data_IF_820605487994
#
_entry.id   IF_820605487994
#
_cell.length_a   1.000
_cell.length_b   1.000
_cell.length_c   1.000
_cell.angle_alpha   90.00
_cell.angle_beta   90.00
_cell.angle_gamma   90.00
#
_symmetry.space_group_name_H-M   'P 1'
#
loop_
_entity.id
_entity.type
_entity.pdbx_description
1 polymer ?
#
# COMPACT_ATOMS: atom_id res chain seq x y z
N UNK A 1 7.61 10.71 -32.76
CA UNK A 1 6.20 10.99 -31.88
C UNK A 1 6.08 10.13 -30.59
N UNK A 2 6.41 10.83 -29.63
CA UNK A 2 6.46 9.92 -27.71
C UNK A 2 5.24 9.24 -28.11
N UNK A 3 4.95 8.08 -27.83
CA UNK A 3 3.82 7.31 -27.50
C UNK A 3 2.58 7.64 -26.82
N UNK A 4 3.25 9.29 -25.57
CA UNK A 4 2.56 9.86 -24.82
C UNK A 4 1.75 10.80 -25.15
N UNK A 5 0.54 10.47 -25.34
CA UNK A 5 -0.49 12.00 -24.60
C UNK A 5 -1.31 12.72 -23.77
N UNK A 6 -0.92 14.12 -23.78
CA UNK A 6 -1.14 14.03 -22.58
C UNK A 6 -2.80 14.45 -22.96
N UNK A 7 -3.52 15.27 -21.80
CA UNK A 7 -5.31 14.99 -21.56
C UNK A 7 -5.56 16.99 -21.33
N UNK A 8 -5.63 17.73 -21.96
CA UNK A 8 -5.59 19.22 -21.41
C UNK A 8 -7.26 19.71 -21.22
N UNK A 9 -7.54 19.90 -20.20
CA UNK A 9 -8.70 20.74 -19.70
C UNK A 9 -8.80 22.38 -20.86
N UNK A 10 -9.34 22.86 -21.49
CA UNK A 10 -9.52 24.25 -21.89
C UNK A 10 -10.55 24.74 -21.66
N UNK A 11 -10.99 25.84 -20.63
CA UNK A 11 -12.07 26.46 -19.94
C UNK A 11 -12.19 27.91 -20.72
N UNK A 12 -13.03 28.41 -20.72
CA UNK A 12 -12.81 30.17 -21.18
C UNK A 12 -14.33 31.02 -20.97
N UNK A 13 -13.80 32.37 -20.34
CA UNK A 13 -15.07 32.37 -19.51
C UNK A 13 -16.37 33.24 -19.88
N UNK A 14 -16.61 33.23 -21.15
CA UNK A 14 -17.90 33.29 -22.13
C UNK A 14 -17.65 32.37 -23.55
N UNK A 15 -19.07 32.16 -24.03
CA UNK A 15 -19.28 31.62 -25.12
C UNK A 15 -18.76 32.64 -26.19
N UNK A 16 -18.82 34.02 -26.20
CA UNK A 16 -18.07 34.72 -27.33
C UNK A 16 -16.51 34.89 -27.36
N UNK A 17 -16.01 33.82 -27.12
CA UNK A 17 -14.49 33.28 -27.04
C UNK A 17 -14.89 31.88 -27.79
N UNK A 18 -16.31 31.62 -28.58
CA UNK A 18 -15.98 30.24 -29.15
C UNK A 18 -14.70 30.11 -30.02
N UNK A 19 -14.53 31.49 -30.69
CA UNK A 19 -13.48 31.10 -31.87
C UNK A 19 -12.31 30.75 -31.40
N UNK A 20 -12.05 31.89 -30.41
CA UNK A 20 -10.90 31.44 -30.04
C UNK A 20 -10.49 30.24 -29.06
N UNK A 21 -11.37 29.80 -28.23
CA UNK A 21 -11.15 28.67 -27.72
C UNK A 21 -11.40 27.84 -29.12
N UNK A 22 -11.94 27.26 -30.05
CA UNK A 22 -11.47 26.71 -31.03
C UNK A 22 -10.16 27.00 -31.58
N UNK A 23 -9.82 28.11 -31.69
CA UNK A 23 -8.37 28.25 -32.10
C UNK A 23 -7.17 27.29 -31.35
N UNK A 24 -7.32 28.03 -29.86
CA UNK A 24 -6.31 27.02 -29.08
C UNK A 24 -6.76 25.84 -28.89
N UNK A 25 -7.86 25.08 -29.37
CA UNK A 25 -7.83 23.28 -29.05
C UNK A 25 -7.83 22.80 -30.61
N UNK A 26 -7.47 23.71 -31.55
CA UNK A 26 -6.96 22.77 -32.64
C UNK A 26 -5.45 23.21 -32.29
N UNK A 27 -4.52 24.30 -32.35
CA UNK A 27 -3.21 24.24 -31.94
C UNK A 27 -3.22 22.90 -31.05
N UNK A 28 -3.87 23.27 -30.16
CA UNK A 28 -3.39 21.69 -28.70
C UNK A 28 -2.97 20.35 -30.03
N UNK A 29 -4.72 20.11 -30.22
CA UNK A 29 -4.24 18.78 -30.99
C UNK A 29 -3.58 18.21 -32.28
N UNK A 30 -3.19 19.80 -32.50
CA UNK A 30 -2.20 19.38 -33.49
C UNK A 30 -0.70 18.92 -33.06
N UNK A 31 -0.25 19.33 -31.69
CA UNK A 31 0.70 18.76 -31.04
C UNK A 31 0.87 17.43 -30.30
N UNK A 32 -0.55 17.05 -30.57
CA UNK A 32 -0.83 15.63 -30.20
C UNK A 32 -1.56 15.59 -28.54
N UNK A 33 -2.34 16.70 -28.28
CA UNK A 33 -3.02 16.71 -27.39
C UNK A 33 -4.28 16.28 -27.60
N UNK A 34 -4.93 15.60 -26.39
CA UNK A 34 -6.49 15.25 -25.82
C UNK A 34 -6.53 16.16 -25.30
N UNK A 35 -8.70 17.22 -25.94
CA UNK A 35 -8.78 17.85 -24.94
C UNK A 35 -10.10 17.64 -24.12
N UNK A 36 -10.48 18.03 -23.34
CA UNK A 36 -11.53 17.92 -22.32
C UNK A 36 -11.93 19.24 -22.32
N UNK A 37 -13.44 19.30 -21.59
CA UNK A 37 -13.63 20.58 -21.15
C UNK A 37 -14.89 21.47 -21.95
N UNK A 38 -15.63 22.52 -21.74
CA UNK A 38 -16.88 23.39 -22.06
C UNK A 38 -17.02 24.33 -21.68
N UNK A 39 -16.93 25.62 -22.49
CA UNK A 39 -17.51 26.76 -21.86
C UNK A 39 -18.47 26.97 -20.78
N UNK A 40 -18.23 28.09 -20.22
CA UNK A 40 -19.29 28.40 -19.15
C UNK A 40 -20.46 29.26 -19.98
N UNK A 41 -21.84 29.37 -20.35
CA UNK A 41 -22.78 30.04 -21.07
C UNK A 41 -23.42 30.95 -20.01
N UNK A 42 -23.94 32.28 -20.35
CA UNK A 42 -24.33 33.02 -19.37
C UNK A 42 -25.33 32.57 -18.15
N UNK A 43 -25.96 31.38 -18.96
CA UNK A 43 -26.51 31.11 -17.72
C UNK A 43 -26.59 29.33 -17.51
N UNK A 44 -25.15 29.04 -16.77
CA UNK A 44 -24.74 28.17 -16.19
C UNK A 44 -25.36 27.00 -15.24
N UNK A 45 -25.48 25.95 -15.44
CA UNK A 45 -26.03 25.29 -14.51
C UNK A 45 -25.31 24.07 -13.88
N UNK A 46 -25.66 23.74 -12.83
CA UNK A 46 -24.64 22.69 -11.80
C UNK A 46 -24.31 21.54 -12.51
N UNK A 47 -24.98 21.18 -13.27
CA UNK A 47 -24.80 20.00 -14.10
C UNK A 47 -23.87 20.57 -15.20
N UNK A 48 -23.22 21.44 -15.76
CA UNK A 48 -21.97 21.87 -16.66
C UNK A 48 -21.24 21.69 -15.49
N UNK A 49 -21.01 22.37 -14.48
CA UNK A 49 -20.03 22.96 -13.34
C UNK A 49 -19.66 21.34 -13.08
N UNK A 50 -20.02 20.42 -12.94
CA UNK A 50 -19.81 19.26 -12.68
C UNK A 50 -19.11 18.43 -13.51
N UNK A 51 -19.53 18.68 -15.07
CA UNK A 51 -19.16 17.84 -15.96
C UNK A 51 -17.49 18.52 -16.22
N UNK A 52 -17.59 20.12 -16.03
CA UNK A 52 -16.35 20.70 -15.99
C UNK A 52 -15.02 20.46 -15.12
N UNK A 53 -15.86 19.78 -13.93
CA UNK A 53 -15.26 19.39 -12.68
C UNK A 53 -14.33 17.94 -12.89
N UNK A 54 -15.80 16.62 -13.58
CA UNK A 54 -14.98 15.65 -13.82
C UNK A 54 -13.78 15.76 -15.37
N UNK A 55 -13.86 16.84 -15.94
CA UNK A 55 -12.50 16.92 -17.02
C UNK A 55 -11.71 17.80 -16.28
N UNK A 56 -11.65 18.40 -15.49
CA UNK A 56 -10.51 18.76 -14.86
C UNK A 56 -9.86 18.05 -13.93
N UNK A 57 -10.19 16.75 -13.32
CA UNK A 57 -10.09 15.54 -12.44
C UNK A 57 -9.35 15.03 -13.70
N UNK A 58 -9.68 14.41 -14.35
CA UNK A 58 -8.96 13.50 -15.73
C UNK A 58 -7.61 14.35 -16.80
N UNK A 59 -8.12 15.88 -16.47
CA UNK A 59 -6.89 16.20 -17.49
C UNK A 59 -5.56 16.38 -16.64
N UNK A 60 -4.15 16.13 -17.42
CA UNK A 60 -3.20 16.61 -16.69
C UNK A 60 -2.90 18.37 -16.34
N UNK A 61 -3.46 18.85 -17.47
CA UNK A 61 -3.40 20.48 -17.54
C UNK A 61 -4.52 21.21 -17.99
N UNK A 62 -4.97 22.28 -17.34
CA UNK A 62 -5.69 23.40 -17.39
C UNK A 62 -4.97 24.44 -17.94
N UNK A 63 -5.65 25.05 -19.66
CA UNK A 63 -5.60 26.25 -19.84
C UNK A 63 -7.34 26.79 -19.86
N UNK A 64 -6.85 28.09 -19.09
CA UNK A 64 -7.44 29.08 -19.08
C UNK A 64 -7.66 30.17 -20.06
N UNK A 65 -9.06 30.71 -20.97
CA UNK A 65 -8.94 31.31 -21.86
C UNK A 65 -9.50 32.89 -21.22
N UNK A 66 -8.97 33.82 -20.94
CA UNK A 66 -9.69 35.26 -20.42
C UNK A 66 -9.90 36.31 -21.25
N UNK A 67 -11.57 36.31 -21.26
CA UNK A 67 -11.67 37.58 -22.22
C UNK A 67 -11.76 38.61 -21.59
N UNK A 68 -13.00 39.51 -22.02
CA UNK A 68 -13.12 40.73 -21.51
C UNK A 68 -14.30 40.58 -20.19
N UNK A 69 -14.32 39.64 -19.98
CA UNK A 69 -15.66 39.80 -19.09
C UNK A 69 -15.17 38.51 -18.04
N UNK A 70 -15.83 38.78 -16.77
CA UNK A 70 -15.62 37.62 -15.67
C UNK A 70 -16.12 36.36 -15.64
N UNK A 71 -17.51 36.68 -16.41
CA UNK A 71 -18.56 35.16 -16.65
C UNK A 71 -19.48 35.03 -15.75
N UNK A 72 -20.33 33.91 -16.12
CA UNK A 72 -20.98 33.79 -15.05
C UNK A 72 -21.33 33.19 -13.82
N UNK A 73 -21.98 33.46 -12.64
CA UNK A 73 -22.11 33.36 -11.53
C UNK A 73 -22.56 32.39 -11.07
N UNK A 74 -22.17 31.70 -10.08
CA UNK A 74 -22.56 30.67 -9.24
C UNK A 74 -23.23 31.26 -8.10
N UNK A 75 -24.63 30.02 -8.19
CA UNK A 75 -25.19 30.75 -6.62
C UNK A 75 -24.33 31.39 -5.34
N UNK A 76 -23.39 30.92 -5.09
CA UNK A 76 -22.54 31.48 -4.28
C UNK A 76 -21.86 33.00 -4.29
N UNK A 77 -22.00 33.46 -5.28
CA UNK A 77 -21.72 34.82 -6.18
C UNK A 77 -20.39 34.70 -7.01
N UNK A 78 -19.65 33.25 -6.57
CA UNK A 78 -18.31 33.53 -7.47
C UNK A 78 -18.54 33.08 -9.08
N UNK A 79 -17.72 33.42 -9.82
CA UNK A 79 -17.60 32.98 -11.24
C UNK A 79 -17.61 31.23 -10.89
N UNK A 80 -17.83 31.08 -12.00
CA UNK A 80 -17.00 29.50 -12.10
C UNK A 80 -16.25 29.40 -12.87
N UNK A 81 -15.71 30.10 -14.06
CA UNK A 81 -13.77 30.15 -14.47
C UNK A 81 -12.60 30.36 -12.53
N UNK A 82 -13.51 31.14 -12.11
CA UNK A 82 -12.61 31.12 -10.89
C UNK A 82 -12.59 30.08 -9.71
N UNK A 83 -14.03 29.39 -9.70
CA UNK A 83 -14.04 28.17 -9.20
C UNK A 83 -13.45 27.45 -9.46
N UNK A 84 -13.11 27.16 -10.79
CA UNK A 84 -12.48 25.79 -11.52
C UNK A 84 -11.10 26.56 -11.33
N UNK A 85 -10.36 27.36 -11.24
CA UNK A 85 -8.98 27.88 -11.21
C UNK A 85 -8.08 27.53 -9.81
N UNK A 86 -9.27 27.94 -8.70
CA UNK A 86 -8.86 27.32 -7.09
C UNK A 86 -9.55 25.76 -7.04
N UNK A 87 -10.22 25.11 -7.82
CA UNK A 87 -10.08 23.59 -7.74
C UNK A 87 -9.39 23.26 -8.35
N UNK A 88 -8.26 23.94 -9.56
CA UNK A 88 -7.01 23.22 -10.18
C UNK A 88 -5.65 23.31 -9.24
N UNK A 89 -5.80 25.06 -8.67
CA UNK A 89 -4.86 24.87 -7.40
C UNK A 89 -4.93 23.92 -6.18
N UNK A 90 -5.87 23.64 -5.92
CA UNK A 90 -6.37 22.58 -4.76
C UNK A 90 -5.93 21.74 -5.18
N UNK A 91 -5.58 20.98 -6.08
CA UNK A 91 -5.52 19.12 -6.72
C UNK A 91 -3.85 19.57 -7.77
N UNK A 92 -3.47 20.74 -7.36
CA UNK A 92 -1.88 20.98 -7.83
C UNK A 92 -1.56 20.84 -9.25
N UNK A 93 -3.03 20.47 -9.87
CA UNK A 93 -2.70 21.08 -11.25
C UNK A 93 -1.91 22.37 -12.18
N UNK A 94 -0.71 21.94 -12.87
CA UNK A 94 -0.47 22.90 -13.62
C UNK A 94 -1.22 23.32 -14.02
N UNK A 95 -1.57 25.00 -14.31
CA UNK A 95 -1.82 25.62 -15.11
C UNK A 95 -1.47 26.79 -16.04
N UNK A 96 -2.46 27.07 -17.33
CA UNK A 96 -1.86 27.99 -18.28
C UNK A 96 -2.84 28.98 -18.48
N UNK A 97 -2.86 29.83 -17.89
CA UNK A 97 -3.56 31.22 -18.27
C UNK A 97 -3.60 31.83 -19.29
N UNK A 98 -3.91 32.17 -20.49
CA UNK A 98 -4.00 33.45 -21.81
C UNK A 98 -5.17 34.22 -21.68
N UNK A 99 -4.55 35.11 -20.79
CA UNK A 99 -4.83 36.85 -20.71
C UNK A 99 -4.97 37.50 -21.74
N UNK A 100 -6.63 37.96 -22.14
CA UNK A 100 -6.35 39.22 -23.58
C UNK A 100 -6.23 40.24 -22.83
N UNK A 101 -5.11 41.36 -23.14
CA UNK A 101 -4.48 42.27 -22.69
C UNK A 101 -5.04 43.94 -24.73
N UNK A 102 -5.55 43.48 -25.18
CA UNK A 102 -5.93 44.05 -26.13
C UNK A 102 -6.46 45.68 -25.71
N UNK A 103 -6.78 46.48 -27.04
CA UNK A 103 -8.00 47.89 -26.70
C UNK A 103 -9.38 47.39 -26.62
N UNK A 104 -9.79 47.85 -25.05
CA UNK A 104 -10.96 47.59 -24.74
C UNK A 104 -12.13 48.01 -25.72
N UNK A 105 -13.66 47.18 -26.15
CA UNK A 105 -14.47 47.37 -26.60
C UNK A 105 -14.72 47.37 -25.13
N UNK A 106 -15.63 48.71 -24.33
CA UNK A 106 -16.16 48.69 -22.89
C UNK A 106 -17.38 47.90 -22.76
N UNK A 107 -17.71 46.80 -22.31
CA UNK A 107 -18.62 45.99 -22.22
C UNK A 107 -18.83 45.07 -20.76
N UNK A 108 -20.06 45.20 -20.11
CA UNK A 108 -19.85 44.52 -18.70
C UNK A 108 -20.04 45.44 -17.56
N UNK A 109 -20.94 45.50 -16.50
CA UNK A 109 -21.03 46.30 -15.56
C UNK A 109 -19.91 46.85 -14.80
N UNK A 110 -20.07 47.59 -14.00
CA UNK A 110 -18.83 48.04 -13.17
C UNK A 110 -18.22 46.55 -12.45
N UNK A 111 -19.59 46.30 -11.19
CA UNK A 111 -18.99 45.14 -10.96
C UNK A 111 -18.12 43.84 -11.57
N UNK A 112 -18.25 43.88 -12.49
CA UNK A 112 -18.17 42.59 -13.65
C UNK A 112 -16.40 43.11 -14.20
N UNK A 113 -16.39 44.25 -13.98
CA UNK A 113 -14.73 44.61 -14.51
C UNK A 113 -14.02 44.40 -12.81
N UNK A 114 -14.60 45.01 -11.46
CA UNK A 114 -13.67 44.63 -10.49
C UNK A 114 -13.50 43.42 -10.80
N UNK A 115 -14.47 42.38 -10.39
CA UNK A 115 -14.51 40.86 -10.35
C UNK A 115 -13.07 40.19 -11.05
N UNK A 116 -13.18 41.00 -12.50
CA UNK A 116 -12.16 40.37 -13.27
C UNK A 116 -10.73 40.83 -13.34
N UNK A 117 -10.83 42.14 -12.84
CA UNK A 117 -9.33 42.61 -12.64
C UNK A 117 -8.58 42.04 -11.34
N UNK A 118 -9.29 41.75 -10.10
CA UNK A 118 -9.16 40.51 -9.02
C UNK A 118 -8.50 39.46 -9.72
N UNK A 119 -9.78 39.12 -10.86
CA UNK A 119 -9.26 37.48 -10.85
C UNK A 119 -7.77 37.31 -11.84
N UNK A 120 -8.12 38.47 -12.64
CA UNK A 120 -7.10 38.33 -13.54
C UNK A 120 -5.68 38.72 -12.58
N UNK A 121 -5.32 39.23 -11.73
CA UNK A 121 -4.10 39.59 -10.67
C UNK A 121 -3.75 38.48 -9.82
N UNK A 122 -4.77 37.57 -9.61
CA UNK A 122 -4.72 36.28 -8.94
C UNK A 122 -4.59 35.04 -10.33
N UNK A 123 -4.74 35.49 -11.57
CA UNK A 123 -4.00 34.45 -12.40
C UNK A 123 -2.60 34.52 -12.80
N UNK A 124 -2.13 36.11 -12.52
CA UNK A 124 -0.96 36.31 -12.95
C UNK A 124 -0.06 35.84 -11.76
N UNK A 125 -0.28 35.55 -11.01
CA UNK A 125 0.95 34.80 -9.79
C UNK A 125 1.29 33.14 -10.04
N UNK A 126 0.06 32.35 -11.36
CA UNK A 126 0.71 31.62 -12.32
C UNK A 126 1.48 31.72 -13.47
N UNK A 127 1.40 30.63 -14.03
CA UNK A 127 2.12 30.60 -15.24
C UNK A 127 0.78 31.17 -16.38
N UNK A 128 1.18 32.84 -17.00
CA UNK A 128 0.38 33.32 -18.12
C UNK A 128 0.83 34.30 -18.94
N UNK A 129 0.00 33.68 -19.71
CA UNK A 129 0.50 34.82 -21.33
C UNK A 129 -0.29 35.77 -21.87
N UNK A 130 0.18 36.51 -22.37
CA UNK A 130 -1.07 37.79 -22.72
C UNK A 130 -0.87 37.56 -24.20
N UNK A 131 -2.44 37.60 -24.65
CA UNK A 131 -2.74 38.05 -26.21
C UNK A 131 -3.50 38.98 -26.55
N UNK A 132 -3.69 39.79 -28.24
CA UNK A 132 -4.79 40.66 -28.15
C UNK A 132 -4.81 40.58 -29.22
N UNK A 133 -4.69 39.25 -30.14
CA UNK A 133 -5.33 38.83 -31.58
C UNK A 133 -4.66 37.60 -31.85
N UNK A 134 -5.34 36.86 -32.96
CA UNK A 134 -5.26 34.93 -33.16
C UNK A 134 -4.08 34.77 -33.12
N UNK A 135 -2.78 36.18 -33.97
CA UNK A 135 -1.85 35.50 -33.76
C UNK A 135 -1.25 35.41 -32.33
N UNK A 136 -0.84 36.21 -32.19
CA UNK A 136 -0.60 35.99 -30.27
C UNK A 136 -1.47 34.67 -29.52
N UNK A 137 -2.50 34.24 -29.79
CA UNK A 137 -3.35 33.64 -29.11
C UNK A 137 -2.92 32.25 -29.55
N UNK A 138 -2.61 32.30 -30.54
CA UNK A 138 -1.71 30.83 -31.12
C UNK A 138 -0.04 30.51 -30.59
N UNK A 139 0.56 31.47 -31.21
CA UNK A 139 1.76 31.74 -30.53
C UNK A 139 1.99 31.67 -28.83
N UNK A 140 1.45 31.79 -28.15
CA UNK A 140 0.97 32.26 -26.91
C UNK A 140 1.11 30.69 -26.29
N UNK A 141 0.15 30.20 -27.13
CA UNK A 141 -0.71 28.64 -26.52
C UNK A 141 0.68 27.30 -26.91
N UNK A 142 0.73 27.65 -28.53
CA UNK A 142 2.51 27.06 -28.76
C UNK A 142 3.62 26.53 -27.75
N UNK A 143 3.84 28.18 -26.76
CA UNK A 143 4.75 28.60 -26.55
C UNK A 143 4.89 27.82 -24.73
N UNK A 144 3.51 28.17 -24.37
CA UNK A 144 3.10 27.75 -23.32
C UNK A 144 3.00 26.29 -22.99
N UNK A 145 2.54 25.56 -24.27
CA UNK A 145 2.57 24.06 -23.83
C UNK A 145 4.08 23.03 -23.55
N UNK A 146 4.90 23.95 -24.56
CA UNK A 146 6.12 23.41 -24.95
C UNK A 146 6.95 23.49 -23.22
N UNK A 147 6.66 25.09 -23.07
CA UNK A 147 7.29 25.21 -21.71
C UNK A 147 6.45 24.40 -20.51
N UNK A 148 5.62 24.03 -20.45
CA UNK A 148 4.52 23.60 -19.44
C UNK A 148 5.37 21.80 -19.37
N UNK A 149 5.06 21.16 -20.41
CA UNK A 149 5.65 20.17 -20.64
C UNK A 149 7.40 19.89 -19.85
N UNK A 150 7.85 20.94 -19.93
CA UNK A 150 9.27 20.75 -19.62
C UNK A 150 9.47 21.44 -18.37
N UNK A 151 8.80 21.83 -17.64
CA UNK A 151 8.64 22.72 -16.40
C UNK A 151 7.45 21.41 -15.46
N UNK A 152 6.66 21.18 -15.64
CA UNK A 152 5.98 20.07 -15.19
C UNK A 152 5.11 18.98 -15.89
N UNK A 153 6.35 18.16 -15.86
CA UNK A 153 5.99 16.89 -16.97
C UNK A 153 4.76 15.78 -15.84
N UNK A 154 3.45 15.79 -16.76
CA UNK A 154 2.54 15.03 -15.99
C UNK A 154 2.69 13.42 -16.55
N UNK A 155 2.37 12.49 -15.72
CA UNK A 155 2.38 11.16 -16.27
C UNK A 155 1.40 10.45 -17.88
N UNK A 156 0.68 11.34 -18.30
CA UNK A 156 -0.41 11.60 -19.73
C UNK A 156 -0.80 10.15 -19.88
N UNK A 157 -1.11 10.11 -21.11
CA UNK A 157 -2.23 8.66 -21.53
C UNK A 157 -1.52 7.86 -22.47
N UNK A 158 -1.23 6.62 -22.37
CA UNK A 158 -0.89 5.55 -23.96
C UNK A 158 -2.11 4.75 -24.14
N UNK A 159 -2.09 5.04 -25.70
CA UNK A 159 -2.99 3.95 -25.93
C UNK A 159 -2.42 2.47 -25.41
N UNK A 160 -3.20 1.45 -25.21
CA UNK A 160 -3.22 0.39 -24.78
C UNK A 160 -2.45 -0.81 -25.47
N UNK A 161 -2.33 -0.63 -26.86
CA UNK A 161 -1.83 -1.14 -27.79
C UNK A 161 -0.16 -1.02 -27.84
N UNK A 162 -0.02 0.57 -27.08
CA UNK A 162 1.39 0.93 -27.21
C UNK A 162 2.13 0.32 -25.62
N UNK A 163 0.65 0.06 -24.71
CA UNK A 163 1.77 -0.57 -23.43
C UNK A 163 1.71 -1.95 -23.42
N UNK A 164 1.26 -2.59 -24.65
CA UNK A 164 2.01 -4.01 -24.65
C UNK A 164 3.33 -3.87 -25.40
N UNK A 165 4.29 -3.20 -25.68
CA UNK A 165 5.48 -3.03 -26.41
C UNK A 165 6.76 -2.75 -25.60
N UNK A 166 6.01 -2.67 -24.22
CA UNK A 166 7.51 -1.61 -22.99
C UNK A 166 6.83 -2.06 -21.88
N UNK A 167 5.77 -2.89 -21.02
CA UNK A 167 5.70 -3.32 -20.08
C UNK A 167 4.64 -4.10 -19.40
N UNK A 168 3.43 -4.14 -20.13
CA UNK A 168 2.17 -5.80 -19.82
C UNK A 168 2.76 -7.02 -19.83
N UNK A 169 3.84 -7.00 -20.71
CA UNK A 169 4.13 -8.48 -20.49
C UNK A 169 5.18 -9.16 -19.43
N UNK A 170 6.12 -7.94 -19.48
CA UNK A 170 7.40 -7.99 -17.95
C UNK A 170 6.34 -7.78 -16.62
N UNK A 171 5.50 -7.15 -16.58
CA UNK A 171 4.78 -7.43 -15.38
C UNK A 171 4.32 -8.43 -14.90
N UNK A 172 3.25 -9.58 -15.96
CA UNK A 172 2.60 -10.85 -15.97
C UNK A 172 4.06 -12.04 -15.78
N UNK A 173 5.46 -11.38 -16.27
CA UNK A 173 6.50 -12.79 -16.41
C UNK A 173 6.65 -12.06 -14.77
N UNK A 174 7.12 -11.31 -14.68
CA UNK A 174 7.20 -11.32 -12.84
C UNK A 174 6.46 -11.68 -11.83
N UNK A 175 5.05 -10.98 -11.92
CA UNK A 175 4.33 -12.01 -10.88
C UNK A 175 3.94 -13.46 -11.05
N UNK A 176 4.34 -14.49 -12.47
CA UNK A 176 4.46 -15.26 -12.11
C UNK A 176 5.83 -15.77 -11.81
N UNK A 177 6.74 -15.21 -11.91
CA UNK A 177 8.37 -15.45 -11.42
C UNK A 177 7.74 -15.61 -9.90
N UNK A 178 7.56 -14.58 -9.30
CA UNK A 178 7.17 -14.57 -7.84
C UNK A 178 6.29 -15.72 -7.41
N UNK A 179 5.35 -15.71 -7.68
CA UNK A 179 4.35 -16.82 -7.41
C UNK A 179 5.33 -18.14 -7.59
N UNK A 180 5.91 -18.76 -8.60
CA UNK A 180 6.42 -19.77 -8.94
C UNK A 180 7.88 -20.14 -7.83
N UNK A 181 8.59 -19.06 -7.30
CA UNK A 181 9.45 -18.99 -6.22
C UNK A 181 9.17 -18.45 -4.84
N UNK A 182 7.85 -18.06 -4.92
CA UNK A 182 6.93 -18.25 -3.44
C UNK A 182 6.67 -19.91 -3.23
N UNK A 183 6.29 -20.43 -4.48
CA UNK A 183 6.20 -21.72 -3.80
C UNK A 183 7.43 -23.12 -3.69
N UNK A 184 8.25 -22.65 -4.54
CA UNK A 184 9.50 -23.51 -4.55
C UNK A 184 10.25 -23.03 -2.90
N UNK A 185 10.41 -21.73 -2.12
CA UNK A 185 10.66 -21.66 -1.13
C UNK A 185 9.90 -22.28 0.14
N UNK A 186 8.88 -22.43 -0.03
CA UNK A 186 7.52 -23.39 1.04
C UNK A 186 7.67 -24.62 0.97
N UNK A 187 8.05 -25.33 -0.84
CA UNK A 187 8.43 -26.63 -0.76
C UNK A 187 9.97 -26.98 -0.14
N UNK A 188 10.82 -26.11 -0.44
CA UNK A 188 11.59 -26.46 0.18
C UNK A 188 12.13 -26.01 1.88
N UNK A 189 10.94 -25.56 2.41
CA UNK A 189 10.85 -25.54 3.81
C UNK A 189 10.46 -26.78 4.70
N UNK A 190 9.17 -26.92 3.56
CA UNK A 190 8.63 -28.62 3.85
C UNK A 190 9.59 -29.76 4.18
N UNK A 191 10.48 -29.51 3.10
CA UNK A 191 11.46 -30.94 2.77
C UNK A 191 12.65 -30.70 4.18
N UNK A 192 13.09 -29.54 4.55
CA UNK A 192 13.94 -29.48 5.29
C UNK A 192 13.51 -30.06 7.09
N UNK A 193 12.49 -29.84 6.77
CA UNK A 193 11.36 -29.98 8.30
C UNK A 193 11.56 -31.02 8.78
N UNK A 194 10.84 -31.77 7.95
CA UNK A 194 10.26 -33.34 8.20
C UNK A 194 11.31 -34.35 8.87
N UNK A 195 12.47 -34.37 8.10
CA UNK A 195 13.71 -34.98 8.73
C UNK A 195 14.02 -34.93 10.10
N UNK A 196 14.05 -33.40 10.50
CA UNK A 196 14.34 -33.36 11.98
C UNK A 196 13.49 -32.95 12.82
N UNK A 197 11.94 -33.26 12.32
CA UNK A 197 10.96 -33.41 13.36
C UNK A 197 10.98 -34.87 13.93
N UNK A 198 11.28 -35.71 12.90
CA UNK A 198 11.69 -37.00 13.20
C UNK A 198 13.14 -37.82 14.57
N UNK A 199 13.80 -36.78 14.54
CA UNK A 199 14.97 -37.12 15.06
C UNK A 199 14.43 -36.79 16.41
N UNK A 200 15.07 -38.03 17.21
CA UNK A 200 14.68 -38.61 18.37
C UNK A 200 15.74 -38.16 19.39
N UNK A 201 15.29 -37.36 20.23
CA UNK A 201 16.40 -36.54 21.72
C UNK A 201 15.74 -37.58 22.92
N UNK A 202 17.03 -37.74 24.11
CA UNK A 202 16.76 -38.64 24.79
C UNK A 202 16.79 -37.27 25.98
N UNK A 203 15.68 -38.03 26.81
CA UNK A 203 14.82 -37.31 27.86
C UNK A 203 15.31 -37.86 29.21
N UNK A 204 17.01 -37.64 29.64
CA UNK A 204 17.02 -38.03 31.34
C UNK A 204 16.11 -37.41 31.95
N UNK A 205 15.25 -38.04 33.44
CA UNK A 205 15.19 -37.60 33.74
C UNK A 205 14.88 -37.78 35.51
N UNK A 206 14.86 -37.15 36.45
CA UNK A 206 14.62 -37.61 37.76
C UNK A 206 13.33 -37.25 38.34
N UNK A 207 13.20 -38.32 39.08
CA UNK A 207 11.08 -38.15 39.27
C UNK A 207 10.88 -38.80 40.85
N UNK A 208 10.24 -38.56 41.66
CA UNK A 208 10.31 -38.52 43.19
C UNK A 208 8.91 -39.73 43.12
N UNK A 209 9.00 -40.83 43.44
CA UNK A 209 8.00 -41.49 44.34
C UNK A 209 7.53 -41.68 45.65
N UNK A 210 6.24 -41.76 45.80
CA UNK A 210 5.88 -42.41 47.08
C UNK A 210 5.59 -43.57 47.34
N UNK A 211 6.42 -44.25 48.26
CA UNK A 211 6.31 -45.81 48.51
C UNK A 211 6.20 -45.43 50.37
N UNK A 212 5.34 -46.10 50.40
CA UNK A 212 4.44 -46.57 52.23
C UNK A 212 5.01 -45.15 52.80
N UNK A 213 4.70 -44.02 52.83
CA UNK A 213 4.88 -42.93 53.53
C UNK A 213 6.65 -42.32 53.29
N UNK A 214 7.40 -42.86 52.60
CA UNK A 214 8.86 -42.31 52.08
C UNK A 214 8.82 -41.86 50.67
N UNK A 215 9.75 -40.96 50.83
CA UNK A 215 9.98 -40.37 49.31
C UNK A 215 10.92 -41.16 48.62
N UNK A 216 11.01 -41.72 47.62
CA UNK A 216 12.15 -42.37 46.78
C UNK A 216 12.69 -41.31 45.44
N UNK A 217 13.58 -41.40 44.98
CA UNK A 217 14.06 -40.95 43.63
C UNK A 217 14.46 -41.70 42.85
N UNK A 218 13.59 -41.82 41.58
CA UNK A 218 14.04 -42.77 40.01
C UNK A 218 14.17 -41.90 39.48
N UNK A 219 15.66 -42.77 38.64
CA UNK A 219 16.59 -41.89 37.84
C UNK A 219 15.70 -42.82 36.62
N UNK A 220 15.82 -42.15 35.50
CA UNK A 220 15.15 -42.70 33.87
C UNK A 220 15.64 -42.16 32.60
N UNK A 221 15.11 -42.60 31.28
CA UNK A 221 15.28 -41.46 30.51
C UNK A 221 13.91 -41.99 29.79
N UNK A 222 13.53 -41.44 28.61
CA UNK A 222 12.63 -41.71 27.90
C UNK A 222 13.17 -40.60 26.43
N UNK A 223 12.80 -41.14 25.36
CA UNK A 223 12.87 -40.50 23.94
C UNK A 223 11.77 -40.22 23.28
N UNK A 224 11.79 -38.68 22.63
CA UNK A 224 11.34 -38.03 22.26
C UNK A 224 11.49 -37.51 20.85
N UNK A 225 10.54 -37.76 20.08
CA UNK A 225 10.74 -36.80 18.48
C UNK A 225 10.77 -35.10 18.76
N UNK A 226 11.46 -34.78 18.30
CA UNK A 226 11.72 -33.11 18.35
C UNK A 226 10.19 -32.72 18.18
N UNK A 227 9.81 -33.62 17.12
CA UNK A 227 7.89 -33.10 16.95
C UNK A 227 6.91 -32.79 18.19
N UNK A 228 7.50 -34.42 19.10
CA UNK A 228 6.42 -34.43 20.10
C UNK A 228 6.93 -33.16 21.32
N UNK A 229 8.13 -32.90 21.19
CA UNK A 229 8.92 -31.97 22.30
C UNK A 229 8.37 -30.10 21.86
N UNK A 230 8.34 -30.19 20.00
CA UNK A 230 8.15 -28.45 19.95
C UNK A 230 6.60 -28.83 20.12
N UNK A 231 5.45 -29.70 19.76
CA UNK A 231 3.91 -30.00 20.05
C UNK A 231 3.74 -29.31 21.72
N UNK A 232 4.91 -30.03 22.46
CA UNK A 232 4.47 -30.17 24.07
C UNK A 232 4.84 -28.40 24.30
N UNK A 233 5.63 -27.87 23.53
CA UNK A 233 5.99 -26.53 24.10
C UNK A 233 4.96 -25.48 23.16
N UNK A 234 4.88 -25.84 22.05
CA UNK A 234 4.39 -24.91 21.21
C UNK A 234 3.02 -23.72 21.98
N UNK A 235 1.81 -24.66 22.35
CA UNK A 235 0.85 -23.87 22.94
C UNK A 235 0.64 -23.08 24.27
N UNK A 236 1.90 -23.70 24.72
CA UNK A 236 2.41 -22.79 26.02
C UNK A 236 3.37 -20.95 25.78
N UNK A 237 3.92 -21.37 24.65
CA UNK A 237 4.43 -20.38 23.99
C UNK A 237 3.72 -19.31 22.86
N UNK A 238 2.49 -19.54 22.61
CA UNK A 238 1.81 -18.75 21.69
C UNK A 238 2.00 -17.77 22.15
N UNK A 239 1.53 -17.08 23.79
CA UNK A 239 2.04 -16.01 23.88
C UNK A 239 3.36 -15.85 24.43
N UNK A 240 4.16 -14.59 24.87
CA UNK A 240 5.21 -14.77 25.58
C UNK A 240 5.16 -15.46 27.11
N UNK A 241 5.97 -16.21 27.26
CA UNK A 241 6.19 -17.29 28.40
C UNK A 241 7.55 -16.93 29.13
N UNK A 242 7.50 -17.23 30.73
CA UNK A 242 8.89 -17.29 30.91
C UNK A 242 9.63 -18.41 30.89
N UNK A 243 10.78 -18.94 30.93
CA UNK A 243 11.44 -19.93 30.84
C UNK A 243 11.28 -21.07 31.94
N UNK A 244 10.97 -20.45 33.25
CA UNK A 244 10.75 -21.15 34.41
C UNK A 244 9.14 -22.40 33.72
N UNK A 245 8.00 -20.96 33.54
CA UNK A 245 6.96 -21.45 33.35
C UNK A 245 6.47 -22.83 32.32
N UNK A 246 7.71 -22.61 30.88
CA UNK A 246 7.80 -23.70 29.83
C UNK A 246 8.39 -24.61 30.28
N UNK A 247 9.73 -24.34 30.67
CA UNK A 247 10.14 -25.94 32.09
C UNK A 247 9.07 -26.46 32.82
N UNK A 248 8.40 -25.87 33.56
CA UNK A 248 7.21 -26.81 34.64
C UNK A 248 6.34 -27.35 33.39
N UNK A 249 5.50 -27.03 33.07
CA UNK A 249 4.66 -26.99 32.11
C UNK A 249 5.53 -28.78 31.25
N UNK A 250 6.33 -28.49 30.46
CA UNK A 250 6.97 -28.97 29.54
C UNK A 250 7.40 -30.72 30.40
N UNK A 251 8.08 -30.29 31.91
CA UNK A 251 8.12 -31.45 32.72
C UNK A 251 6.82 -32.32 32.96
N UNK A 252 6.31 -31.37 33.47
CA UNK A 252 4.54 -31.89 33.54
C UNK A 252 3.96 -32.83 32.98
N UNK A 253 4.59 -32.37 31.35
CA UNK A 253 3.47 -33.08 30.42
C UNK A 253 4.50 -34.61 29.71
N UNK A 254 5.93 -34.15 30.39
CA UNK A 254 6.46 -35.47 30.39
C UNK A 254 6.51 -36.92 31.13
N UNK A 255 5.84 -36.03 32.66
CA UNK A 255 5.87 -36.79 33.66
C UNK A 255 4.41 -37.91 33.41
N UNK A 256 3.26 -36.88 32.33
CA UNK A 256 1.86 -37.40 32.33
C UNK A 256 2.30 -38.63 30.97
N UNK A 257 2.95 -38.50 29.74
CA UNK A 257 3.44 -39.38 29.45
C UNK A 257 3.70 -40.75 30.40
N UNK A 258 4.84 -40.22 31.09
CA UNK A 258 6.29 -41.66 31.19
C UNK A 258 5.38 -42.37 32.75
N UNK A 259 3.72 -41.94 33.01
CA UNK A 259 3.01 -42.55 34.24
C UNK A 259 3.28 -44.03 34.44
N UNK A 260 2.94 -44.65 33.30
CA UNK A 260 1.88 -46.28 33.17
C UNK A 260 3.77 -46.53 32.94
N UNK A 261 4.49 -46.12 32.38
CA UNK A 261 5.95 -46.96 32.47
C UNK A 261 6.43 -46.79 33.75
N UNK A 262 6.22 -45.97 34.74
CA UNK A 262 6.69 -45.73 35.87
C UNK A 262 6.42 -46.05 36.90
N UNK A 263 4.88 -46.63 36.55
CA UNK A 263 3.90 -47.48 37.41
C UNK A 263 4.45 -49.00 37.31
N UNK A 264 4.78 -49.42 35.98
CA UNK A 264 5.31 -51.10 35.68
C UNK A 264 6.76 -51.08 36.56
N UNK A 265 7.61 -49.77 36.33
CA UNK A 265 8.83 -49.85 37.55
C UNK A 265 8.31 -50.12 38.71
N UNK A 266 7.94 -49.35 39.54
CA UNK A 266 7.28 -49.45 40.54
C UNK A 266 6.20 -49.60 41.01
N UNK A 267 5.47 -50.63 41.14
CA UNK A 267 4.46 -50.97 41.24
C UNK A 267 3.48 -50.59 42.78
N UNK A 268 4.41 -50.74 43.41
CA UNK A 268 3.62 -50.39 44.94
C UNK A 268 3.43 -48.62 44.90
N UNK A 269 4.03 -47.84 43.97
CA UNK A 269 4.10 -46.49 44.63
C UNK A 269 3.05 -45.92 43.77
N UNK A 270 2.53 -45.00 44.77
CA UNK A 270 1.00 -44.28 44.82
C UNK A 270 0.97 -43.08 43.90
N UNK A 271 2.07 -42.29 43.79
CA UNK A 271 2.34 -41.26 43.30
C UNK A 271 3.62 -41.31 42.62
N UNK A 272 3.50 -40.13 41.32
CA UNK A 272 5.04 -39.95 40.93
C UNK A 272 4.78 -38.34 40.54
N UNK A 273 6.01 -37.89 41.36
CA UNK A 273 5.80 -35.65 41.36
C UNK A 273 6.95 -35.39 40.45
N UNK A 274 7.26 -34.05 40.54
CA UNK A 274 8.17 -33.27 40.49
C UNK A 274 9.38 -34.04 39.34
N UNK A 275 8.78 -34.39 38.63
CA UNK A 275 9.94 -34.74 37.26
C UNK A 275 10.63 -33.90 37.05
N UNK A 276 12.21 -34.36 37.08
CA UNK A 276 13.09 -33.13 36.70
C UNK A 276 13.92 -33.51 35.44
N UNK A 277 14.15 -32.68 34.34
CA UNK A 277 15.22 -33.41 33.34
C UNK A 277 16.12 -32.60 33.74
N UNK A 278 17.86 -32.55 33.77
CA UNK A 278 18.63 -31.86 34.15
C UNK A 278 18.90 -30.74 32.84
N UNK A 279 19.37 -30.09 33.45
CA UNK A 279 19.78 -28.35 32.58
C UNK A 279 19.81 -27.92 31.15
N UNK A 280 21.41 -28.93 31.59
CA UNK A 280 22.02 -28.94 29.87
C UNK A 280 21.09 -29.57 28.75
N UNK A 281 20.38 -30.84 29.04
CA UNK A 281 19.26 -31.65 27.70
C UNK A 281 18.41 -30.28 27.51
N UNK A 282 17.26 -29.48 28.81
CA UNK A 282 16.52 -28.23 28.27
C UNK A 282 17.55 -27.66 27.19
N UNK A 283 18.82 -27.09 27.56
CA UNK A 283 19.25 -26.07 27.25
C UNK A 283 19.64 -26.53 25.90
N UNK A 284 20.12 -28.38 25.63
CA UNK A 284 20.12 -28.16 23.98
C UNK A 284 18.97 -28.46 23.17
N UNK A 285 17.71 -28.52 23.90
CA UNK A 285 16.17 -28.14 23.27
C UNK A 285 16.16 -27.10 23.09
N UNK A 286 16.53 -26.24 23.73
CA UNK A 286 16.26 -24.75 23.57
C UNK A 286 17.01 -24.06 22.55
N UNK A 287 18.54 -24.68 22.14
CA UNK A 287 19.08 -24.47 21.00
C UNK A 287 18.40 -25.14 19.63
N UNK A 288 18.60 -26.31 19.68
CA UNK A 288 17.65 -26.62 18.50
C UNK A 288 16.50 -26.35 18.11
N UNK A 289 15.25 -26.17 18.98
CA UNK A 289 14.38 -25.06 18.55
C UNK A 289 14.59 -23.61 18.03
N UNK A 290 15.15 -23.04 18.60
CA UNK A 290 16.07 -21.50 18.03
C UNK A 290 16.48 -22.03 16.56
N UNK A 291 17.62 -22.89 16.55
CA UNK A 291 18.58 -23.16 15.37
C UNK A 291 17.61 -23.16 14.13
N UNK A 292 16.61 -23.98 14.28
CA UNK A 292 15.33 -24.31 13.10
C UNK A 292 14.36 -23.10 13.08
N UNK A 293 14.48 -21.69 13.81
CA UNK A 293 13.75 -20.62 13.90
C UNK A 293 11.85 -20.99 14.68
N UNK A 294 12.00 -22.13 15.29
CA UNK A 294 10.54 -22.39 15.56
C UNK A 294 10.32 -21.13 16.63
N UNK A 295 11.04 -20.77 17.60
CA UNK A 295 11.02 -20.28 18.97
C UNK A 295 12.04 -18.99 19.07
N UNK A 296 11.51 -18.04 19.24
CA UNK A 296 12.62 -16.86 19.60
C UNK A 296 12.52 -16.68 21.44
N UNK A 297 13.48 -16.30 21.76
CA UNK A 297 13.43 -16.01 23.37
C UNK A 297 14.62 -15.21 23.84
N UNK A 298 13.97 -13.77 24.38
CA UNK A 298 14.46 -12.91 24.02
C UNK A 298 14.24 -12.32 25.77
N UNK A 299 15.38 -12.41 26.54
CA UNK A 299 15.61 -11.78 27.77
C UNK A 299 14.71 -12.89 28.95
N UNK A 300 15.03 -14.13 28.28
CA UNK A 300 14.49 -15.39 29.32
C UNK A 300 12.97 -15.56 28.94
N UNK A 301 12.27 -14.62 28.15
CA UNK A 301 11.09 -14.85 27.68
C UNK A 301 10.59 -15.88 26.31
N UNK A 302 9.89 -16.65 26.41
CA UNK A 302 10.13 -17.66 24.98
C UNK A 302 8.84 -17.24 24.49
N UNK A 303 8.65 -17.20 22.68
CA UNK A 303 7.63 -17.18 21.85
C UNK A 303 7.64 -17.95 20.69
N UNK A 304 6.89 -18.16 20.18
CA UNK A 304 6.16 -19.02 18.52
C UNK A 304 7.35 -17.38 17.90
N UNK A 305 7.74 -17.90 17.09
CA UNK A 305 8.31 -17.13 15.99
C UNK A 305 7.02 -17.14 14.56
N UNK A 306 7.05 -16.44 13.97
CA UNK A 306 5.38 -16.48 12.42
C UNK A 306 6.20 -17.70 11.89
N UNK A 307 7.13 -18.25 11.67
CA UNK A 307 7.40 -19.53 11.18
C UNK A 307 6.68 -20.82 12.36
N UNK A 308 6.88 -20.75 13.38
CA UNK A 308 6.90 -21.55 14.67
C UNK A 308 5.40 -21.58 14.67
N UNK A 309 5.07 -20.85 14.41
CA UNK A 309 2.75 -20.18 14.37
C UNK A 309 2.56 -21.18 13.44
N UNK A 310 2.89 -21.14 12.03
CA UNK A 310 2.44 -21.70 11.17
C UNK A 310 2.65 -23.09 11.32
N UNK A 311 3.88 -23.63 11.70
CA UNK A 311 4.19 -25.23 11.56
C UNK A 311 3.62 -25.93 12.88
N UNK A 312 2.85 -25.58 13.75
CA UNK A 312 1.73 -25.36 15.03
C UNK A 312 0.58 -25.49 14.37
N UNK A 313 -0.03 -24.67 13.84
CA UNK A 313 -1.04 -24.73 12.85
C UNK A 313 -1.45 -25.62 11.91
N UNK A 314 -0.06 -26.02 10.92
CA UNK A 314 -0.54 -27.45 10.22
C UNK A 314 -0.51 -28.78 10.27
N UNK A 315 -0.16 -28.53 11.98
CA UNK A 315 0.09 -29.78 12.45
C UNK A 315 -1.32 -29.93 13.55
N UNK A 316 -1.84 -29.19 13.79
CA UNK A 316 -2.98 -29.43 14.79
C UNK A 316 -4.56 -29.54 13.28
N UNK A 317 -4.38 -29.51 12.26
CA UNK A 317 -5.17 -29.32 11.45
C UNK A 317 -5.27 -31.13 11.10
N UNK A 318 -4.04 -32.34 11.48
CA UNK A 318 -3.91 -33.07 11.01
C UNK A 318 -3.80 -34.48 11.85
N UNK A 319 -4.29 -34.14 13.48
CA UNK A 319 -4.37 -34.57 14.56
C UNK A 319 -6.30 -34.76 14.74
#
# INVERSE_FOLDING_TARGET
MSDLSYQVMVGSTQADLSSETRMVQECLVAQGVNISGFSFPKHTDNYLWKLNLNCLNSADYLYLIVGHHYGPLSPTGVGYMHRLFASAQATNKPIVSLIYNGQNKPYGNAADKTRLHEFVNQLKMADHYFWHDQSTLLHATETSLELMLDKAPARGWVRPEHVSRHGGQEVNILRRQIALLKREMEQLRQNRLQPLFDQKVTLPYQCKCFYGGTLKTINHHTEWSLDEIFLAIAPIIMDEQSEAKVRSSFFDQVLDQEKPALGRMAPEAHAFVDLKIPQNTFYSIKVLLRSYGLVAVRKGAWKLTPYGEQCTLNRVEVN
#
